data_IF_010716153700
#
_entry.id   IF_010716153700
#
_cell.length_a   1.000
_cell.length_b   1.000
_cell.length_c   1.000
_cell.angle_alpha   90.00
_cell.angle_beta   90.00
_cell.angle_gamma   90.00
#
_symmetry.space_group_name_H-M   'P 1'
#
loop_
_entity.id
_entity.type
_entity.pdbx_description
1 polymer ?
#
# COMPACT_ATOMS: atom_id res chain seq x y z
N UNK A 1 10.28 30.52 1.32
CA UNK A 1 10.69 30.68 -0.45
C UNK A 1 12.13 30.85 -0.60
N UNK A 2 13.24 29.92 -0.60
CA UNK A 2 14.53 30.28 -1.44
C UNK A 2 15.01 30.60 -2.74
N UNK A 3 15.19 31.22 -3.24
CA UNK A 3 15.15 31.07 -4.99
C UNK A 3 16.27 30.12 -5.83
N UNK A 4 16.11 29.59 -6.75
CA UNK A 4 16.78 28.73 -7.58
C UNK A 4 18.19 29.28 -7.44
N UNK A 5 18.87 28.46 -7.36
CA UNK A 5 20.33 28.42 -7.26
C UNK A 5 21.18 28.35 -9.08
N UNK A 6 21.54 29.36 -8.93
CA UNK A 6 22.11 29.49 -10.53
C UNK A 6 23.04 28.62 -10.86
N UNK A 7 23.47 27.90 -10.33
CA UNK A 7 24.53 26.65 -10.39
C UNK A 7 24.35 25.34 -11.09
N UNK A 8 22.74 25.28 -10.73
CA UNK A 8 22.62 23.80 -11.43
C UNK A 8 22.34 23.87 -13.18
N UNK A 9 23.12 24.70 -13.72
CA UNK A 9 23.16 24.80 -14.89
C UNK A 9 24.57 24.22 -15.78
N UNK A 10 25.23 24.71 -15.25
CA UNK A 10 26.71 25.07 -15.44
C UNK A 10 27.42 23.09 -15.20
N UNK A 11 27.31 22.57 -14.03
CA UNK A 11 27.73 21.23 -13.64
C UNK A 11 27.47 20.22 -15.22
N UNK A 12 26.00 20.55 -15.73
CA UNK A 12 25.19 19.33 -16.71
C UNK A 12 26.51 19.59 -17.90
N UNK A 13 27.21 20.30 -18.71
CA UNK A 13 27.86 20.62 -19.60
C UNK A 13 29.40 20.17 -19.87
N UNK A 14 29.68 20.33 -18.61
CA UNK A 14 31.61 20.27 -18.54
C UNK A 14 31.54 18.28 -18.55
N UNK A 15 30.55 17.60 -18.23
CA UNK A 15 30.40 16.47 -18.26
C UNK A 15 30.31 15.57 -19.48
N UNK A 16 29.90 16.50 -20.42
CA UNK A 16 29.34 15.62 -22.06
C UNK A 16 30.22 14.72 -22.89
N UNK A 17 31.54 15.37 -22.61
CA UNK A 17 32.41 14.90 -23.64
C UNK A 17 33.55 13.97 -22.94
N UNK A 18 33.70 13.69 -21.46
CA UNK A 18 34.19 13.12 -20.89
C UNK A 18 33.49 11.97 -20.36
N UNK A 19 32.11 11.68 -19.86
CA UNK A 19 31.18 11.04 -19.90
C UNK A 19 30.85 9.97 -21.63
N UNK A 20 31.28 10.88 -22.44
CA UNK A 20 30.79 10.11 -23.77
C UNK A 20 32.12 9.19 -24.23
N UNK A 21 33.41 9.79 -23.81
CA UNK A 21 34.63 8.28 -23.63
C UNK A 21 34.38 7.48 -22.81
N UNK A 22 34.14 7.99 -21.82
CA UNK A 22 33.47 6.74 -20.79
C UNK A 22 32.47 5.93 -21.25
N UNK A 23 31.67 6.37 -22.42
CA UNK A 23 30.96 5.29 -22.97
C UNK A 23 31.60 4.21 -24.00
N UNK A 24 32.39 4.07 -24.51
CA UNK A 24 33.38 3.54 -25.23
C UNK A 24 33.50 2.04 -24.80
N UNK A 25 33.48 1.19 -25.62
CA UNK A 25 33.55 -0.30 -25.42
C UNK A 25 34.50 -0.62 -25.54
N UNK A 26 35.01 -1.72 -24.63
CA UNK A 26 36.50 -2.38 -25.35
C UNK A 26 36.95 -2.76 -26.84
N UNK A 27 35.89 -2.63 -27.55
CA UNK A 27 35.78 -2.49 -29.65
C UNK A 27 36.63 -0.49 -29.38
N UNK A 28 35.71 -0.05 -28.93
CA UNK A 28 35.84 1.51 -29.25
C UNK A 28 37.22 1.70 -28.24
N UNK A 29 37.51 1.47 -27.64
CA UNK A 29 38.92 1.32 -27.00
C UNK A 29 40.07 1.18 -27.89
N UNK A 30 40.31 -0.59 -28.37
CA UNK A 30 41.13 -1.09 -29.24
C UNK A 30 41.43 -0.27 -30.86
N UNK A 31 40.08 0.15 -31.19
CA UNK A 31 39.73 0.93 -32.33
C UNK A 31 40.62 1.73 -32.53
N UNK A 32 40.20 2.65 -31.09
CA UNK A 32 41.09 4.19 -31.18
C UNK A 32 42.78 4.14 -31.02
N UNK A 33 42.80 3.07 -29.47
CA UNK A 33 44.62 3.03 -29.79
C UNK A 33 45.25 2.30 -30.47
N UNK A 34 44.29 1.85 -31.41
CA UNK A 34 45.19 0.97 -32.94
C UNK A 34 45.44 2.17 -33.82
N UNK A 35 43.95 3.15 -34.12
CA UNK A 35 44.14 4.11 -35.18
C UNK A 35 45.50 5.51 -34.41
N UNK A 36 45.37 5.79 -33.28
CA UNK A 36 46.64 6.03 -32.59
C UNK A 36 48.15 5.78 -32.88
N UNK A 37 48.26 4.56 -32.65
CA UNK A 37 49.42 4.13 -32.42
C UNK A 37 50.08 4.21 -34.27
N UNK A 38 48.75 3.75 -35.17
CA UNK A 38 49.02 3.97 -36.39
C UNK A 38 48.94 5.04 -37.10
N UNK A 39 48.61 5.78 -36.78
CA UNK A 39 49.35 7.54 -37.15
C UNK A 39 50.48 8.04 -36.59
N UNK A 40 50.58 7.23 -35.27
CA UNK A 40 52.01 7.36 -35.16
C UNK A 40 53.38 6.93 -36.12
N UNK A 41 53.02 5.90 -36.00
CA UNK A 41 53.91 4.75 -36.98
C UNK A 41 53.61 5.11 -38.37
N UNK A 42 53.21 5.46 -38.66
CA UNK A 42 52.82 6.75 -40.35
C UNK A 42 53.44 8.19 -39.97
N UNK A 43 53.37 8.65 -39.11
CA UNK A 43 53.92 10.19 -38.74
C UNK A 43 55.57 10.27 -38.51
N UNK A 44 55.91 8.75 -38.20
CA UNK A 44 57.75 8.66 -38.12
C UNK A 44 58.15 8.09 -38.89
N UNK A 45 57.16 7.12 -40.07
CA UNK A 45 57.95 6.18 -41.56
C UNK A 45 57.63 7.45 -42.09
N UNK A 46 56.98 8.63 -42.38
CA UNK A 46 56.93 9.41 -43.52
C UNK A 46 55.59 9.06 -44.29
N UNK A 47 54.88 8.05 -44.13
CA UNK A 47 53.90 7.49 -45.41
C UNK A 47 52.34 8.20 -44.96
N UNK A 48 52.04 9.16 -45.67
CA UNK A 48 51.04 9.66 -45.97
C UNK A 48 49.70 8.39 -46.07
N UNK A 49 49.74 7.76 -46.33
CA UNK A 49 48.51 6.42 -46.25
C UNK A 49 48.53 5.58 -45.60
N UNK A 50 49.13 5.43 -44.47
CA UNK A 50 49.00 5.20 -43.39
C UNK A 50 48.39 5.43 -42.41
N UNK A 51 48.79 7.38 -42.05
CA UNK A 51 48.32 8.28 -41.87
C UNK A 51 47.21 8.26 -42.36
N UNK A 52 46.50 8.01 -43.37
CA UNK A 52 45.13 8.58 -43.51
C UNK A 52 44.07 7.23 -43.02
N UNK A 53 45.12 5.99 -42.90
CA UNK A 53 43.85 4.66 -42.11
C UNK A 53 44.42 4.71 -40.78
N UNK A 54 45.15 5.62 -40.01
CA UNK A 54 45.31 5.87 -38.45
C UNK A 54 43.99 6.57 -38.31
N UNK A 55 44.04 7.70 -38.77
CA UNK A 55 42.99 9.01 -39.26
C UNK A 55 41.76 8.02 -38.91
N UNK A 56 41.39 7.36 -40.03
CA UNK A 56 40.24 7.03 -40.44
C UNK A 56 39.59 5.93 -38.72
N UNK A 57 40.52 5.10 -38.55
CA UNK A 57 40.30 4.02 -37.26
C UNK A 57 40.08 4.76 -36.17
N UNK A 58 40.57 6.26 -36.06
CA UNK A 58 40.68 6.96 -34.76
C UNK A 58 39.31 7.56 -34.90
N UNK A 59 39.15 7.89 -36.03
CA UNK A 59 37.75 8.78 -36.28
C UNK A 59 36.48 7.98 -36.21
N UNK A 60 36.41 7.15 -36.67
CA UNK A 60 34.62 6.49 -36.39
C UNK A 60 34.64 6.06 -35.28
N UNK A 61 35.48 5.39 -34.21
CA UNK A 61 34.52 5.57 -32.52
C UNK A 61 34.48 7.10 -32.26
N UNK A 62 34.98 7.89 -32.34
CA UNK A 62 34.48 9.55 -31.84
C UNK A 62 33.04 9.87 -32.54
N UNK A 63 33.08 9.54 -34.03
CA UNK A 63 31.57 9.68 -34.94
C UNK A 63 31.10 8.76 -34.30
N UNK A 64 30.66 8.05 -33.73
CA UNK A 64 30.09 6.93 -33.36
C UNK A 64 29.59 7.46 -31.64
N UNK A 65 30.69 7.81 -30.75
CA UNK A 65 30.47 9.38 -29.61
C UNK A 65 29.39 10.11 -29.73
N UNK A 66 29.52 11.39 -30.92
CA UNK A 66 29.24 11.84 -31.18
C UNK A 66 27.56 11.69 -31.42
N UNK A 67 27.55 10.17 -32.92
CA UNK A 67 26.16 10.25 -32.86
C UNK A 67 24.93 9.66 -31.69
N UNK A 68 25.78 8.84 -30.31
CA UNK A 68 25.16 8.41 -29.29
C UNK A 68 24.72 9.45 -28.98
N UNK A 69 25.71 10.82 -28.27
CA UNK A 69 25.66 11.71 -27.97
C UNK A 69 24.18 12.70 -27.73
N UNK A 70 24.28 13.18 -29.72
CA UNK A 70 23.39 13.61 -29.72
C UNK A 70 21.68 12.63 -30.08
N UNK A 71 21.74 11.95 -30.21
CA UNK A 71 20.57 10.70 -30.26
C UNK A 71 19.74 10.87 -28.57
N UNK A 72 21.01 10.72 -27.41
CA UNK A 72 20.33 10.54 -26.26
C UNK A 72 19.38 11.39 -26.03
N UNK A 73 19.32 12.92 -26.28
CA UNK A 73 18.81 14.12 -25.89
C UNK A 73 17.07 13.78 -26.73
N UNK A 74 16.77 13.23 -27.48
CA UNK A 74 15.61 12.91 -28.12
C UNK A 74 15.38 11.92 -27.80
N UNK A 75 15.29 10.85 -26.70
CA UNK A 75 14.36 9.90 -26.84
C UNK A 75 13.95 10.28 -25.30
N UNK A 76 12.66 10.03 -24.88
CA UNK A 76 11.86 10.59 -23.58
C UNK A 76 11.14 8.81 -23.51
N UNK A 77 11.16 8.59 -22.07
CA UNK A 77 10.54 7.04 -21.96
C UNK A 77 9.78 7.39 -20.49
N UNK A 78 8.92 6.93 -20.66
CA UNK A 78 7.26 6.94 -19.54
C UNK A 78 7.37 5.82 -19.15
N UNK A 79 6.74 5.17 -18.03
CA UNK A 79 5.94 4.32 -17.35
C UNK A 79 4.69 4.36 -16.89
N UNK A 80 4.11 3.37 -17.29
CA UNK A 80 2.47 3.61 -16.85
C UNK A 80 2.31 2.31 -16.16
N UNK A 81 1.48 1.95 -15.11
CA UNK A 81 0.98 0.72 -13.98
C UNK A 81 -0.16 0.95 -14.03
N UNK A 82 -0.96 -0.35 -14.28
CA UNK A 82 -2.06 0.19 -14.34
C UNK A 82 -3.03 -1.86 -13.92
N UNK A 83 -3.67 -1.65 -12.70
CA UNK A 83 -4.24 -0.71 -11.54
C UNK A 83 -2.39 -0.35 -11.07
N UNK A 84 -2.54 0.36 -9.67
CA UNK A 84 -1.58 1.05 -9.22
C UNK A 84 -1.59 0.40 -7.73
N UNK A 85 -2.94 0.11 -7.45
CA UNK A 85 -3.10 -0.62 -6.38
C UNK A 85 -3.79 -2.11 -6.20
N UNK A 86 -3.56 -3.53 -6.11
CA UNK A 86 -3.70 -4.71 -6.69
C UNK A 86 -3.93 -5.55 -5.18
N UNK A 87 -5.14 -6.36 -5.17
CA UNK A 87 -5.56 -7.48 -4.29
C UNK A 87 -3.87 -8.29 -4.06
N UNK A 88 -3.46 -8.79 -2.94
CA UNK A 88 -2.03 -9.97 -2.60
C UNK A 88 -2.69 -11.33 -4.13
N UNK A 89 -1.75 -11.80 -4.84
CA UNK A 89 -1.44 -12.97 -5.42
C UNK A 89 -2.30 -12.12 -6.94
N UNK A 90 -2.72 -10.73 -7.28
CA UNK A 90 -3.26 -10.33 -8.56
C UNK A 90 -1.89 -9.97 -9.15
N UNK A 91 -1.89 -9.90 -10.66
CA UNK A 91 -1.40 -9.15 -11.25
C UNK A 91 -1.93 -8.00 -11.80
N UNK A 92 -0.31 -6.96 -11.62
CA UNK A 92 -0.73 -5.31 -12.46
C UNK A 92 0.29 -5.49 -13.72
N UNK A 93 -0.11 -4.62 -14.68
CA UNK A 93 0.44 -4.36 -16.25
C UNK A 93 1.11 -3.61 -15.89
N UNK A 94 2.42 -3.48 -16.25
CA UNK A 94 3.40 -2.50 -16.32
C UNK A 94 3.77 -2.56 -17.82
N UNK A 95 3.23 -1.20 -18.07
CA UNK A 95 3.43 -0.54 -19.99
C UNK A 95 4.68 0.14 -19.42
N UNK A 96 5.74 0.37 -20.45
CA UNK A 96 7.07 0.84 -20.96
C UNK A 96 6.70 1.56 -22.18
N UNK A 97 6.82 2.99 -22.20
CA UNK A 97 6.95 3.63 -23.71
C UNK A 97 7.59 4.19 -23.76
N UNK A 98 8.26 4.49 -25.00
CA UNK A 98 9.59 5.00 -25.60
C UNK A 98 9.42 5.82 -26.65
N UNK A 99 9.31 6.99 -26.83
CA UNK A 99 9.01 8.05 -27.57
C UNK A 99 10.24 8.57 -28.22
N UNK A 100 10.65 8.32 -29.80
CA UNK A 100 11.84 8.74 -30.30
C UNK A 100 11.06 10.41 -31.22
N UNK A 101 12.12 11.24 -29.70
CA UNK A 101 11.26 12.59 -30.98
C UNK A 101 12.55 13.56 -31.89
N UNK A 102 13.19 12.09 -32.40
CA UNK A 102 14.44 12.52 -33.00
C UNK A 102 14.10 12.26 -34.63
N UNK A 103 14.60 12.79 -35.39
CA UNK A 103 14.68 12.60 -37.09
C UNK A 103 15.51 11.97 -37.70
N UNK A 104 16.87 11.13 -37.27
CA UNK A 104 16.97 10.05 -37.59
C UNK A 104 16.83 8.33 -36.94
N UNK A 105 17.32 7.61 -37.48
CA UNK A 105 16.76 5.78 -36.78
C UNK A 105 17.72 5.73 -36.12
N UNK A 106 16.92 5.62 -34.89
CA UNK A 106 17.76 5.13 -33.47
C UNK A 106 18.61 3.76 -33.84
N UNK A 107 19.17 3.43 -33.18
CA UNK A 107 20.41 2.37 -32.93
C UNK A 107 19.51 0.91 -32.34
N UNK A 108 20.06 0.15 -31.67
CA UNK A 108 19.77 -1.07 -30.62
C UNK A 108 19.46 0.19 -29.65
N UNK A 109 18.41 -0.70 -29.12
CA UNK A 109 17.88 0.00 -27.74
C UNK A 109 17.24 -1.06 -26.94
N UNK A 110 18.19 -0.86 -25.43
CA UNK A 110 17.74 -2.03 -24.56
C UNK A 110 17.12 -1.20 -23.52
N UNK A 111 15.90 -1.79 -22.86
CA UNK A 111 15.02 -1.09 -21.92
C UNK A 111 15.43 -2.14 -21.09
N UNK A 112 15.23 -1.35 -20.14
CA UNK A 112 15.64 -2.50 -18.69
C UNK A 112 14.95 -1.66 -17.49
N UNK A 113 13.99 -2.11 -16.50
CA UNK A 113 13.23 -1.56 -15.80
C UNK A 113 13.72 -2.39 -14.32
N UNK A 114 13.95 -1.73 -13.27
CA UNK A 114 14.20 -2.10 -11.59
C UNK A 114 13.13 -2.42 -10.72
N UNK A 115 12.87 -3.71 -10.93
CA UNK A 115 11.98 -4.40 -10.27
C UNK A 115 12.13 -5.33 -9.00
N UNK A 116 11.71 -4.86 -7.61
CA UNK A 116 12.14 -5.92 -6.36
C UNK A 116 11.78 -7.20 -6.88
N UNK A 117 13.15 -8.30 -6.65
CA UNK A 117 13.01 -9.67 -6.80
C UNK A 117 11.18 -10.25 -6.41
N UNK A 118 10.63 -9.86 -5.34
CA UNK A 118 9.74 -10.44 -5.25
C UNK A 118 8.83 -10.36 -5.80
N UNK A 119 8.52 -9.27 -7.14
CA UNK A 119 7.55 -9.23 -7.96
C UNK A 119 7.86 -9.86 -9.40
N UNK A 120 9.26 -10.41 -9.03
CA UNK A 120 9.84 -11.70 -10.13
C UNK A 120 11.25 -10.67 -10.79
N UNK A 121 11.84 -11.15 -11.97
CA UNK A 121 13.03 -11.36 -12.78
C UNK A 121 12.87 -9.47 -13.18
N UNK A 122 14.19 -8.98 -13.29
CA UNK A 122 13.98 -7.83 -14.13
C UNK A 122 14.24 -7.79 -15.32
N UNK A 123 12.95 -7.33 -15.98
CA UNK A 123 12.47 -7.26 -17.60
C UNK A 123 13.28 -6.33 -18.01
N UNK A 124 14.29 -7.32 -19.27
CA UNK A 124 14.71 -6.61 -20.22
C UNK A 124 14.21 -6.65 -21.77
N UNK A 125 14.38 -5.82 -22.58
CA UNK A 125 13.57 -5.52 -23.79
C UNK A 125 14.48 -5.06 -24.41
N UNK A 126 14.73 -5.76 -26.04
CA UNK A 126 15.53 -5.26 -26.82
C UNK A 126 14.37 -4.92 -27.87
N UNK A 127 14.45 -3.48 -28.07
CA UNK A 127 13.57 -2.74 -29.33
C UNK A 127 14.86 -2.32 -30.25
N UNK A 128 14.14 -3.15 -31.50
CA UNK A 128 14.52 -2.81 -32.59
C UNK A 128 14.20 -1.38 -32.97
N UNK A 129 14.96 -0.32 -34.15
CA UNK A 129 14.95 0.87 -34.75
C UNK A 129 13.78 1.77 -34.22
N UNK A 130 13.47 2.52 -33.50
CA UNK A 130 12.57 3.42 -33.35
C UNK A 130 12.37 3.93 -34.48
N UNK A 131 11.16 4.28 -35.16
CA UNK A 131 11.10 5.34 -36.19
C UNK A 131 11.39 6.41 -35.83
N UNK A 132 11.51 7.83 -36.80
CA UNK A 132 11.88 8.83 -36.29
C UNK A 132 9.84 9.67 -36.09
N UNK A 133 9.88 10.31 -35.40
CA UNK A 133 8.52 10.17 -34.29
C UNK A 133 8.00 9.16 -33.98
N UNK A 134 8.18 7.90 -34.06
CA UNK A 134 8.03 6.49 -33.76
C UNK A 134 7.69 6.40 -32.30
N UNK A 135 6.50 6.05 -31.83
CA UNK A 135 6.83 5.29 -30.89
C UNK A 135 6.72 3.85 -30.22
N UNK A 136 7.44 3.33 -29.57
CA UNK A 136 7.37 1.83 -28.90
C UNK A 136 6.91 2.12 -27.61
N UNK A 137 5.98 0.93 -27.17
CA UNK A 137 5.93 0.75 -26.01
C UNK A 137 5.45 -1.31 -25.84
N UNK A 138 6.14 -1.38 -24.76
CA UNK A 138 6.37 -3.17 -24.39
C UNK A 138 5.59 -3.08 -22.69
N UNK A 139 4.95 -3.90 -22.94
CA UNK A 139 4.30 -4.45 -21.60
C UNK A 139 5.17 -5.47 -20.89
N UNK A 140 4.69 -6.02 -19.40
CA UNK A 140 4.67 -6.70 -18.51
C UNK A 140 4.56 -6.96 -17.55
N UNK A 141 4.15 -8.14 -17.02
CA UNK A 141 3.41 -8.38 -15.47
C UNK A 141 4.09 -8.66 -14.56
N UNK A 142 2.95 -8.05 -13.56
CA UNK A 142 4.29 -8.30 -11.91
C UNK A 142 2.77 -8.82 -11.05
N UNK A 143 3.55 -9.35 -10.16
CA UNK A 143 2.43 -9.91 -9.35
C UNK A 143 3.26 -10.39 -7.78
N UNK A 144 2.59 -9.71 -6.72
CA UNK A 144 3.24 -10.46 -5.35
C UNK A 144 2.26 -11.53 -4.54
N UNK A 145 2.78 -12.34 -3.33
CA UNK A 145 1.84 -13.23 -2.81
C UNK A 145 1.86 -12.26 -1.73
N UNK A 146 2.79 -11.59 -1.36
CA UNK A 146 2.90 -10.41 -0.16
C UNK A 146 2.35 -8.78 -0.45
N UNK A 147 2.01 -8.78 0.67
CA UNK A 147 1.45 -7.36 0.93
C UNK A 147 2.42 -6.58 1.17
N UNK A 148 2.45 -5.20 0.48
CA UNK A 148 3.73 -3.97 0.89
C UNK A 148 3.44 -2.83 -0.17
N UNK A 149 4.38 -2.31 -0.34
CA UNK A 149 4.66 -0.79 -1.00
C UNK A 149 5.85 -1.30 -2.05
N UNK A 150 6.06 -1.39 -3.31
CA UNK A 150 6.86 -2.06 -3.91
C UNK A 150 7.36 -1.24 -4.92
N UNK A 151 8.57 0.15 -4.96
CA UNK A 151 8.77 1.04 -5.78
C UNK A 151 9.13 0.39 -7.46
N UNK A 152 8.72 0.40 -8.00
CA UNK A 152 9.27 0.02 -9.36
C UNK A 152 9.86 1.56 -10.33
N UNK A 153 11.21 1.20 -10.81
CA UNK A 153 12.10 2.24 -11.13
C UNK A 153 13.40 1.93 -10.63
N UNK A 154 14.41 2.91 -10.97
CA UNK A 154 14.44 4.14 -12.34
C UNK A 154 14.48 2.94 -13.33
N UNK A 155 13.37 3.53 -14.85
CA UNK A 155 13.75 2.94 -16.03
C UNK A 155 14.89 3.34 -16.57
N UNK A 156 15.80 2.43 -17.31
CA UNK A 156 17.03 2.02 -18.00
C UNK A 156 17.41 1.99 -19.10
N UNK A 157 17.67 2.65 -20.11
CA UNK A 157 17.89 2.33 -21.22
C UNK A 157 18.82 2.49 -21.80
N UNK A 158 19.78 1.90 -22.51
CA UNK A 158 21.04 1.76 -22.86
C UNK A 158 20.51 1.26 -24.40
N UNK A 159 21.85 2.56 -25.16
CA UNK A 159 22.09 2.74 -26.55
C UNK A 159 22.81 1.90 -26.78
N UNK A 160 23.47 1.26 -27.63
CA UNK A 160 24.74 0.98 -28.56
C UNK A 160 24.72 1.44 -29.98
N UNK A 161 25.69 1.65 -30.48
CA UNK A 161 26.13 2.11 -31.59
C UNK A 161 25.87 0.98 -32.49
N UNK A 162 25.67 0.68 -34.31
CA UNK A 162 25.49 -0.18 -34.87
C UNK A 162 27.24 -0.93 -35.05
N UNK A 163 27.66 -0.83 -34.71
CA UNK A 163 29.21 -1.21 -34.35
C UNK A 163 29.74 -1.27 -33.29
N UNK A 164 28.87 -1.25 -32.24
CA UNK A 164 29.00 -1.48 -30.87
C UNK A 164 30.49 -1.41 -30.66
N UNK A 165 30.78 0.06 -30.78
CA UNK A 165 31.71 0.44 -30.41
C UNK A 165 32.03 1.57 -28.72
N UNK A 166 30.52 2.06 -28.98
CA UNK A 166 30.01 2.95 -27.98
C UNK A 166 29.30 2.81 -27.29
N UNK A 167 28.79 2.64 -25.83
CA UNK A 167 27.47 2.45 -25.53
C UNK A 167 26.84 3.95 -24.44
N UNK A 168 25.87 4.08 -24.17
CA UNK A 168 25.58 5.04 -23.80
C UNK A 168 24.34 4.58 -23.05
N UNK A 169 24.28 4.61 -21.37
CA UNK A 169 23.21 4.60 -20.58
C UNK A 169 22.76 5.61 -20.24
N UNK A 170 21.33 6.02 -19.95
CA UNK A 170 20.06 6.51 -19.39
C UNK A 170 19.61 6.43 -18.60
N UNK A 171 19.34 6.53 -17.42
CA UNK A 171 18.21 6.84 -16.66
C UNK A 171 17.12 7.76 -16.51
N UNK A 172 15.88 7.21 -16.46
CA UNK A 172 14.59 7.88 -16.26
C UNK A 172 14.43 8.60 -14.57
N UNK A 173 14.41 9.67 -14.30
CA UNK A 173 13.48 9.47 -12.62
C UNK A 173 12.16 8.95 -12.26
N UNK A 174 11.58 8.90 -13.15
CA UNK A 174 10.37 8.21 -13.26
C UNK A 174 10.24 7.37 -12.43
N UNK A 175 9.72 7.20 -11.13
CA UNK A 175 9.65 6.41 -10.33
C UNK A 175 7.85 6.07 -10.11
N UNK A 176 7.60 4.68 -9.94
CA UNK A 176 6.00 4.48 -9.63
C UNK A 176 5.84 3.18 -8.77
N UNK A 177 4.52 3.61 -7.45
CA UNK A 177 4.97 2.58 -6.80
C UNK A 177 3.47 1.25 -6.66
N UNK A 178 3.67 0.19 -7.05
CA UNK A 178 2.71 -0.74 -6.41
C UNK A 178 2.67 -0.96 -5.49
N UNK A 179 0.91 -0.90 -4.99
CA UNK A 179 0.77 -1.17 -3.71
C UNK A 179 0.39 -2.28 -3.72
N UNK A 180 0.20 -3.38 -2.99
CA UNK A 180 -0.33 -4.78 -2.84
C UNK A 180 -0.76 -4.96 -1.75
N UNK A 181 -2.28 -4.58 -1.62
CA UNK A 181 -2.99 -4.40 -0.24
C UNK A 181 -3.34 -6.18 -0.03
N UNK A 182 -3.78 -6.45 1.56
CA UNK A 182 -4.27 -7.39 1.76
C UNK A 182 -5.50 -8.29 0.65
N UNK A 183 -5.95 -9.58 0.54
CA UNK A 183 -7.13 -10.32 0.22
C UNK A 183 -7.99 -9.79 0.93
N UNK A 184 -9.13 -9.33 0.34
CA UNK A 184 -10.24 -9.47 0.52
C UNK A 184 -11.40 -10.22 0.24
N UNK A 185 -12.52 -11.13 1.00
CA UNK A 185 -13.49 -11.75 0.74
C UNK A 185 -14.48 -11.12 0.85
N UNK A 186 -15.50 -11.37 0.51
CA UNK A 186 -16.98 -10.82 0.31
C UNK A 186 -17.89 -11.50 1.54
N UNK A 187 -18.12 -10.82 2.55
CA UNK A 187 -19.05 -11.13 3.69
C UNK A 187 -20.38 -11.75 3.43
N UNK A 188 -20.78 -12.78 3.66
CA UNK A 188 -22.49 -12.38 3.87
C UNK A 188 -23.13 -11.57 4.12
N UNK A 189 -24.22 -10.83 3.57
CA UNK A 189 -24.53 -9.42 4.29
C UNK A 189 -26.11 -10.47 5.65
N UNK A 190 -25.49 -9.24 6.62
CA UNK A 190 -26.65 -9.61 7.72
C UNK A 190 -27.63 -9.45 7.47
N UNK A 191 -28.10 -10.48 7.35
CA UNK A 191 -29.74 -10.64 7.50
C UNK A 191 -30.30 -9.56 9.10
N UNK A 192 -31.11 -8.72 8.33
CA UNK A 192 -32.44 -8.03 9.66
C UNK A 192 -33.07 -9.10 9.77
N UNK A 193 -32.90 -9.73 11.32
CA UNK A 193 -34.13 -10.08 11.48
C UNK A 193 -33.76 -12.15 11.54
N UNK A 194 -33.63 -12.51 12.63
CA UNK A 194 -33.43 -14.14 13.15
C UNK A 194 -32.78 -14.47 13.91
N UNK A 195 -32.83 -14.64 15.33
CA UNK A 195 -32.00 -15.00 16.05
C UNK A 195 -30.40 -14.09 16.52
N UNK A 196 -30.16 -13.31 16.16
CA UNK A 196 -29.20 -12.70 16.39
C UNK A 196 -29.38 -11.74 18.03
N UNK A 197 -29.36 -12.08 19.10
CA UNK A 197 -29.79 -11.05 20.00
C UNK A 197 -28.84 -10.50 20.29
N UNK A 198 -27.85 -10.11 19.15
CA UNK A 198 -26.26 -9.31 19.61
C UNK A 198 -26.17 -8.10 18.86
N UNK A 199 -27.34 -8.32 17.55
CA UNK A 199 -26.59 -7.06 16.72
C UNK A 199 -27.29 -6.09 16.56
N UNK A 200 -26.94 -5.14 18.22
CA UNK A 200 -27.30 -3.69 18.39
C UNK A 200 -28.33 -3.11 18.41
N UNK A 201 -29.46 -3.92 18.11
CA UNK A 201 -31.19 -3.72 17.85
C UNK A 201 -31.52 -4.16 19.61
N UNK A 202 -30.76 -4.77 20.66
CA UNK A 202 -30.98 -5.04 21.65
C UNK A 202 -32.02 -4.13 22.68
N UNK A 203 -31.90 -2.45 22.00
CA UNK A 203 -31.99 -1.52 23.43
C UNK A 203 -33.00 -0.11 22.00
N UNK A 204 -33.53 -0.65 20.63
CA UNK A 204 -34.12 0.26 20.16
C UNK A 204 -35.29 0.07 19.99
N UNK A 205 -36.16 -0.95 20.15
CA UNK A 205 -37.55 -1.26 19.86
C UNK A 205 -38.27 -1.94 21.22
N UNK A 206 -38.16 -0.78 22.46
CA UNK A 206 -39.24 -1.51 23.23
C UNK A 206 -39.55 0.01 24.22
N UNK A 207 -38.93 1.16 23.79
CA UNK A 207 -39.45 2.51 24.41
C UNK A 207 -40.10 3.11 23.57
N UNK A 208 -40.48 2.94 22.32
CA UNK A 208 -41.15 3.44 21.45
C UNK A 208 -43.20 3.54 21.50
N UNK A 209 -43.41 3.03 22.68
CA UNK A 209 -44.68 2.45 22.91
C UNK A 209 -45.07 3.12 23.90
N UNK A 210 -43.96 3.64 24.88
CA UNK A 210 -44.25 4.12 26.05
C UNK A 210 -43.26 5.58 26.68
N UNK A 211 -44.25 6.56 26.43
CA UNK A 211 -44.10 7.88 26.48
C UNK A 211 -42.92 8.43 25.56
N UNK A 212 -43.14 9.57 25.00
CA UNK A 212 -42.42 10.28 24.10
C UNK A 212 -41.55 11.42 25.23
N UNK A 213 -42.03 10.97 26.77
CA UNK A 213 -41.65 12.59 27.68
C UNK A 213 -40.23 12.27 28.06
N UNK A 214 -38.91 10.94 28.01
CA UNK A 214 -37.40 10.92 28.27
C UNK A 214 -36.64 11.45 27.98
N UNK A 215 -36.75 12.35 27.32
CA UNK A 215 -35.91 13.65 27.20
C UNK A 215 -35.05 14.42 27.93
N UNK A 216 -34.41 13.80 28.61
CA UNK A 216 -34.04 15.14 30.31
C UNK A 216 -34.07 16.55 29.70
N UNK A 217 -34.99 17.28 30.02
CA UNK A 217 -35.25 18.75 29.39
C UNK A 217 -33.90 19.28 29.79
N UNK A 218 -33.20 20.09 29.01
CA UNK A 218 -32.24 21.45 30.07
C UNK A 218 -32.81 22.89 30.02
N UNK A 219 -32.36 23.85 30.70
CA UNK A 219 -32.81 25.23 30.48
C UNK A 219 -32.46 25.68 29.54
N UNK A 220 -33.49 26.18 28.57
CA UNK A 220 -33.06 27.15 27.41
C UNK A 220 -31.29 28.59 27.89
N UNK A 221 -31.07 28.20 26.70
CA UNK A 221 -29.69 28.98 26.81
C UNK A 221 -30.21 30.19 24.87
N UNK A 222 -29.49 31.15 25.78
CA UNK A 222 -29.81 32.65 24.33
C UNK A 222 -28.92 31.76 23.42
N UNK A 223 -29.27 31.79 21.91
CA UNK A 223 -29.16 31.17 20.79
C UNK A 223 -29.76 29.25 20.44
N UNK A 224 -30.30 28.80 21.38
CA UNK A 224 -31.05 27.61 21.23
C UNK A 224 -32.50 28.26 20.03
N UNK A 225 -33.11 27.22 19.36
CA UNK A 225 -34.34 27.63 18.68
C UNK A 225 -35.47 27.39 19.50
N UNK A 226 -36.18 28.31 19.42
CA UNK A 226 -37.67 28.36 20.39
C UNK A 226 -38.52 27.56 19.65
N UNK A 227 -38.30 26.78 18.45
CA UNK A 227 -39.05 25.49 17.69
C UNK A 227 -38.62 24.55 18.56
N UNK A 228 -37.52 24.23 19.29
CA UNK A 228 -37.51 22.66 19.80
C UNK A 228 -37.56 23.07 21.90
N UNK A 229 -38.83 23.91 21.83
CA UNK A 229 -38.96 24.40 23.70
C UNK A 229 -39.83 23.12 23.80
N UNK A 230 -39.39 22.43 24.60
CA UNK A 230 -40.45 21.69 25.45
C UNK A 230 -41.91 22.38 26.39
N UNK A 231 -42.56 22.54 25.39
CA UNK A 231 -44.00 23.57 26.27
C UNK A 231 -44.28 22.54 27.25
N UNK A 232 -44.37 21.15 27.36
CA UNK A 232 -45.17 20.87 29.00
C UNK A 232 -44.27 20.65 29.81
N UNK A 233 -42.90 20.38 29.56
CA UNK A 233 -41.85 20.75 30.71
C UNK A 233 -41.70 22.33 31.12
N UNK A 234 -41.89 23.46 30.17
CA UNK A 234 -41.87 24.45 30.58
C UNK A 234 -43.11 25.35 31.46
N UNK A 235 -44.26 24.05 30.82
CA UNK A 235 -45.26 24.69 32.15
C UNK A 235 -45.13 23.67 33.24
N UNK A 236 -44.51 23.13 33.35
CA UNK A 236 -44.25 22.69 34.74
C UNK A 236 -43.64 23.39 36.13
N UNK A 237 -42.28 23.86 34.88
CA UNK A 237 -40.71 23.64 35.64
C UNK A 237 -40.89 26.02 35.86
N UNK A 238 -41.64 26.61 35.35
CA UNK A 238 -41.62 27.98 34.77
C UNK A 238 -40.94 28.52 34.27
N UNK A 239 -39.45 27.55 34.01
CA UNK A 239 -38.77 28.13 32.78
C UNK A 239 -38.56 27.80 31.19
N UNK A 240 -37.96 28.05 30.73
CA UNK A 240 -37.97 27.86 28.71
C UNK A 240 -37.24 26.68 29.07
N UNK A 241 -37.75 25.28 28.81
CA UNK A 241 -36.83 23.91 28.58
C UNK A 241 -36.89 23.79 27.14
N UNK A 242 -35.29 23.36 26.74
CA UNK A 242 -35.06 23.03 25.67
C UNK A 242 -35.18 21.52 25.35
N UNK A 243 -35.65 21.08 24.36
CA UNK A 243 -35.14 19.34 23.87
C UNK A 243 -34.09 18.77 23.75
N UNK A 244 -32.90 18.22 24.51
CA UNK A 244 -31.58 17.61 24.06
C UNK A 244 -31.65 16.82 22.73
N UNK A 245 -31.09 17.26 22.20
CA UNK A 245 -30.47 16.54 20.83
C UNK A 245 -30.15 15.50 21.12
N UNK A 246 -30.55 14.29 21.43
CA UNK A 246 -29.85 12.88 21.63
C UNK A 246 -29.00 12.88 20.43
N UNK A 247 -27.91 12.90 19.84
CA UNK A 247 -27.43 12.73 18.77
C UNK A 247 -27.35 11.16 18.78
N UNK A 248 -28.48 10.33 17.42
CA UNK A 248 -28.37 8.94 17.77
C UNK A 248 -26.94 8.54 17.44
N UNK A 249 -26.76 7.65 18.76
CA UNK A 249 -25.35 7.06 18.39
C UNK A 249 -25.40 5.86 17.25
N UNK A 250 -25.10 6.15 16.37
CA UNK A 250 -24.37 5.57 15.54
C UNK A 250 -23.58 4.19 15.58
N UNK A 251 -24.57 2.81 15.35
CA UNK A 251 -23.61 2.16 16.27
C UNK A 251 -22.43 1.61 15.16
N UNK A 252 -21.17 1.94 16.04
CA UNK A 252 -19.91 1.71 15.60
C UNK A 252 -19.48 0.29 15.98
N UNK A 253 -18.53 0.04 15.15
CA UNK A 253 -17.97 -1.32 15.51
C UNK A 253 -15.80 -0.87 15.32
N UNK A 254 -15.52 -1.60 16.54
CA UNK A 254 -13.68 -1.82 16.44
C UNK A 254 -13.57 -2.86 16.19
N UNK A 255 -12.66 -2.73 15.31
CA UNK A 255 -11.74 -4.10 14.64
C UNK A 255 -10.77 -4.24 14.87
N UNK A 256 -10.33 -5.08 16.41
CA UNK A 256 -9.03 -4.80 16.85
C UNK A 256 -8.34 -6.10 15.81
N UNK A 257 -7.21 -6.04 15.50
CA UNK A 257 -5.98 -6.35 14.88
C UNK A 257 -4.59 -6.53 15.46
N UNK A 258 -4.42 -7.67 16.02
CA UNK A 258 -2.95 -8.64 16.76
C UNK A 258 -1.98 -8.76 15.81
N UNK A 259 -1.20 -7.85 16.24
CA UNK A 259 0.32 -7.70 15.45
C UNK A 259 1.53 -7.99 15.63
N UNK A 260 0.92 -8.88 17.23
CA UNK A 260 2.38 -9.00 17.80
C UNK A 260 3.16 -10.26 17.27
N UNK A 261 4.43 -10.18 16.68
CA UNK A 261 5.54 -11.37 16.51
C UNK A 261 5.23 -12.50 17.29
N UNK A 262 5.32 -12.16 18.80
CA UNK A 262 4.74 -13.49 19.77
C UNK A 262 3.43 -14.12 19.12
N UNK A 263 2.32 -13.75 18.83
CA UNK A 263 1.45 -14.29 18.57
C UNK A 263 1.33 -15.38 17.23
N UNK A 264 2.49 -14.85 16.56
CA UNK A 264 2.47 -15.89 15.26
C UNK A 264 3.46 -16.39 14.78
N UNK A 265 3.56 -17.88 14.52
CA UNK A 265 4.61 -18.46 13.69
C UNK A 265 4.73 -18.92 12.76
N UNK A 266 5.44 -18.87 12.12
CA UNK A 266 5.73 -19.17 10.54
C UNK A 266 6.00 -17.86 9.55
N UNK A 267 5.87 -17.71 8.54
CA UNK A 267 6.17 -16.64 7.66
C UNK A 267 5.47 -16.24 6.14
N UNK A 268 5.51 -15.68 5.36
CA UNK A 268 5.27 -16.03 3.74
C UNK A 268 3.44 -15.47 3.89
N UNK A 269 3.01 -15.80 2.63
CA UNK A 269 1.33 -15.49 2.28
C UNK A 269 0.38 -16.46 2.89
N UNK A 270 0.14 -17.10 3.09
CA UNK A 270 -0.01 -18.53 4.19
C UNK A 270 -0.20 -18.29 5.35
N UNK A 271 0.39 -17.59 6.26
CA UNK A 271 0.52 -17.96 7.84
C UNK A 271 -0.82 -17.37 8.02
N UNK A 272 -0.94 -17.30 9.58
CA UNK A 272 -1.82 -17.08 9.88
C UNK A 272 -2.19 -15.53 10.24
N UNK A 273 -1.10 -15.09 10.50
CA UNK A 273 -0.98 -13.48 10.63
C UNK A 273 -1.20 -12.36 9.10
N UNK A 274 -1.07 -13.42 7.91
CA UNK A 274 -1.97 -12.84 6.71
C UNK A 274 -3.49 -12.98 6.37
N UNK A 275 -3.76 -14.21 7.06
CA UNK A 275 -5.17 -14.50 6.87
C UNK A 275 -5.39 -13.68 8.16
N UNK A 276 -5.60 -12.69 9.26
CA UNK A 276 -6.02 -12.12 10.03
C UNK A 276 -6.14 -10.61 9.46
N UNK A 277 -4.80 -10.31 8.93
CA UNK A 277 -4.90 -9.21 8.53
C UNK A 277 -6.01 -8.69 6.92
N UNK A 278 -5.90 -10.43 6.62
CA UNK A 278 -7.10 -10.56 5.48
C UNK A 278 -8.82 -10.42 5.94
N UNK A 279 -8.73 -10.74 6.93
CA UNK A 279 -9.86 -11.26 7.49
C UNK A 279 -10.16 -9.81 8.40
N UNK A 280 -9.44 -9.07 8.97
CA UNK A 280 -9.30 -7.50 9.25
C UNK A 280 -10.58 -6.54 8.41
N UNK A 281 -9.67 -6.64 6.82
CA UNK A 281 -9.62 -6.00 5.53
C UNK A 281 -10.92 -6.14 5.38
N UNK A 282 -11.37 -7.69 5.38
CA UNK A 282 -12.99 -7.81 4.85
C UNK A 282 -14.32 -7.54 5.78
N UNK A 283 -13.43 -7.56 7.14
CA UNK A 283 -14.63 -7.04 8.12
C UNK A 283 -14.66 -5.77 7.80
N UNK A 284 -13.84 -4.70 7.98
CA UNK A 284 -13.85 -3.53 8.25
C UNK A 284 -14.46 -2.59 6.44
N UNK A 285 -14.11 -3.35 5.44
CA UNK A 285 -15.03 -2.92 4.21
C UNK A 285 -16.43 -3.71 4.02
N UNK A 286 -16.36 -4.78 4.69
CA UNK A 286 -17.93 -4.94 4.84
C UNK A 286 -18.70 -4.47 5.57
N UNK A 287 -18.20 -3.62 6.85
CA UNK A 287 -18.94 -2.91 7.64
C UNK A 287 -18.92 -1.31 7.06
N UNK A 288 -18.20 -0.84 6.48
CA UNK A 288 -18.35 0.69 5.21
C UNK A 288 -19.29 0.20 4.57
N UNK A 289 -19.17 -0.71 3.85
CA UNK A 289 -20.33 -1.18 2.90
C UNK A 289 -21.96 -0.85 3.35
N UNK A 290 -21.65 -1.13 4.50
CA UNK A 290 -23.47 -1.09 5.61
C UNK A 290 -23.38 -0.11 6.48
N UNK A 291 -22.87 1.04 5.96
CA UNK A 291 -22.70 2.72 6.78
C UNK A 291 -22.45 2.37 8.23
N UNK A 292 -21.23 1.14 8.44
CA UNK A 292 -21.45 1.45 10.15
C UNK A 292 -20.08 2.11 10.52
N UNK A 293 -19.90 3.15 11.32
CA UNK A 293 -19.03 3.48 11.81
C UNK A 293 -17.78 2.12 12.00
N UNK A 294 -16.78 2.54 11.30
CA UNK A 294 -15.40 1.29 11.68
C UNK A 294 -14.37 2.10 12.15
N UNK A 295 -13.51 1.53 13.03
CA UNK A 295 -12.05 2.16 13.70
C UNK A 295 -11.15 0.46 13.46
N UNK A 296 -10.40 0.83 12.78
CA UNK A 296 -9.44 -0.31 13.37
C UNK A 296 -8.41 -0.18 14.27
N UNK A 297 -7.57 -0.94 15.34
CA UNK A 297 -7.28 -0.92 16.20
C UNK A 297 -6.10 -2.01 16.36
N UNK A 298 -5.22 -1.55 16.50
CA UNK A 298 -3.85 -2.35 16.86
C UNK A 298 -3.47 -2.80 18.30
N UNK A 299 -2.71 -4.11 18.30
CA UNK A 299 -2.22 -4.01 19.85
C UNK A 299 -1.30 -3.33 20.39
N UNK A 300 -0.58 -2.17 19.58
CA UNK A 300 0.22 -1.16 20.00
C UNK A 300 -0.71 -0.11 20.58
N UNK A 301 -1.80 0.00 20.37
CA UNK A 301 -2.78 1.23 20.70
C UNK A 301 -3.46 2.10 18.94
N UNK A 302 -2.53 1.83 18.38
CA UNK A 302 -2.82 2.90 17.11
C UNK A 302 -4.14 2.24 16.61
N UNK A 303 -4.40 3.53 16.44
CA UNK A 303 -6.25 3.43 15.82
C UNK A 303 -6.38 4.52 14.90
N UNK A 304 -7.16 3.57 13.67
CA UNK A 304 -7.55 4.53 12.69
C UNK A 304 -8.65 4.21 12.50
N UNK A 305 -9.71 5.38 11.52
CA UNK A 305 -9.50 6.93 11.92
C UNK A 305 -8.91 7.33 13.31
N UNK A 306 -8.14 8.47 13.19
CA UNK A 306 -8.18 8.92 14.91
C UNK A 306 -9.22 9.13 15.65
N UNK A 307 -9.00 9.81 16.71
CA UNK A 307 -10.64 9.54 17.59
C UNK A 307 -10.57 11.59 17.08
N UNK A 308 -12.26 11.67 17.49
CA UNK A 308 -12.50 12.91 17.04
C UNK A 308 -12.59 12.98 15.44
N UNK A 309 -11.99 11.95 14.54
CA UNK A 309 -12.60 12.04 13.13
C UNK A 309 -13.82 12.36 13.05
N UNK A 310 -14.41 13.30 12.33
CA UNK A 310 -15.70 12.79 11.91
C UNK A 310 -16.33 11.82 11.19
N UNK A 311 -17.48 11.09 11.34
CA UNK A 311 -18.07 9.75 11.04
C UNK A 311 -17.65 9.97 9.30
N UNK A 312 -17.74 8.83 8.83
CA UNK A 312 -17.30 8.60 7.39
C UNK A 312 -19.26 8.44 6.74
N UNK A 313 -19.42 10.11 6.39
CA UNK A 313 -20.77 10.22 5.83
C UNK A 313 -20.66 10.32 4.21
N UNK A 314 -21.70 9.22 3.69
CA UNK A 314 -22.11 9.43 2.24
C UNK A 314 -20.99 9.75 0.83
N UNK A 315 -19.70 9.94 1.25
CA UNK A 315 -18.70 10.21 0.61
C UNK A 315 -17.13 9.78 0.95
N UNK A 316 -17.09 10.16 1.94
CA UNK A 316 -16.07 9.73 3.09
C UNK A 316 -15.66 8.01 3.41
N UNK A 317 -16.88 7.27 3.23
CA UNK A 317 -16.35 5.81 3.14
C UNK A 317 -15.34 5.04 2.48
N UNK A 318 -15.21 5.59 1.00
CA UNK A 318 -14.32 5.04 0.06
C UNK A 318 -13.07 5.44 0.62
N UNK A 319 -12.75 7.07 1.05
CA UNK A 319 -11.51 7.67 1.54
C UNK A 319 -10.95 6.69 3.03
N UNK A 320 -11.85 6.40 3.83
CA UNK A 320 -11.39 6.11 4.94
C UNK A 320 -11.31 4.51 4.20
N UNK A 321 -12.11 3.36 3.57
CA UNK A 321 -11.83 2.44 2.99
C UNK A 321 -10.00 2.40 2.21
N UNK A 322 -9.88 3.29 1.21
CA UNK A 322 -8.73 3.56 1.08
C UNK A 322 -7.42 3.80 1.96
N UNK A 323 -7.77 4.56 2.99
CA UNK A 323 -6.68 4.59 4.24
C UNK A 323 -6.63 3.48 5.04
N UNK A 324 -7.46 2.81 4.93
CA UNK A 324 -7.44 1.21 5.56
C UNK A 324 -6.96 0.62 5.43
N UNK A 325 -7.03 0.21 4.09
CA UNK A 325 -5.84 -0.22 3.01
C UNK A 325 -4.87 -0.78 2.33
N UNK A 326 -4.65 0.63 3.03
CA UNK A 326 -2.89 1.45 2.54
C UNK A 326 -2.69 0.91 3.39
N UNK A 327 -2.97 1.45 4.83
CA UNK A 327 -2.70 0.70 6.21
C UNK A 327 -2.28 -0.61 6.37
N UNK A 328 -2.82 -1.40 6.17
CA UNK A 328 -2.71 -3.36 6.08
C UNK A 328 -2.43 -3.22 4.97
N UNK A 329 -1.85 -2.55 4.03
CA UNK A 329 -1.08 -2.74 3.07
C UNK A 329 0.68 -2.76 3.39
N UNK A 330 0.41 -2.25 4.73
CA UNK A 330 1.97 -2.21 5.19
C UNK A 330 2.33 -2.72 6.32
N UNK A 331 0.91 -2.68 7.31
CA UNK A 331 1.06 -3.18 8.22
C UNK A 331 1.96 -4.61 8.87
N UNK A 332 2.78 -4.56 9.70
CA UNK A 332 4.01 -5.51 10.00
C UNK A 332 3.61 -6.45 11.53
N UNK A 333 4.74 -6.85 11.72
CA UNK A 333 4.70 -7.62 13.28
C UNK A 333 5.43 -6.51 14.06
N UNK A 334 4.31 -6.13 15.21
CA UNK A 334 4.86 -5.37 16.46
C UNK A 334 5.85 -6.42 17.44
N UNK A 335 6.81 -5.37 17.85
CA UNK A 335 7.70 -5.37 19.04
C UNK A 335 6.77 -6.03 20.46
N UNK A 336 5.13 -5.36 20.48
CA UNK A 336 4.56 -5.80 21.23
C UNK A 336 4.54 -7.02 22.65
N UNK A 337 4.81 -6.53 23.68
CA UNK A 337 4.77 -7.51 24.63
C UNK A 337 2.70 -7.73 24.84
N UNK A 338 2.00 -7.49 24.56
CA UNK A 338 0.57 -7.48 25.21
C UNK A 338 -0.28 -6.68 24.27
N UNK A 339 -1.70 -6.66 25.16
CA UNK A 339 -3.01 -5.96 24.26
C UNK A 339 -3.52 -4.87 25.04
N UNK A 340 -2.57 -4.63 26.01
CA UNK A 340 -2.54 -3.77 27.53
C UNK A 340 -3.10 -2.48 26.97
N UNK A 341 -2.44 -1.57 25.97
CA UNK A 341 -2.90 -0.16 24.74
C UNK A 341 -3.53 -0.35 24.37
N UNK A 342 -3.88 -1.45 23.22
CA UNK A 342 -5.16 -1.82 22.16
C UNK A 342 -6.58 -1.65 23.77
N UNK A 343 -6.92 -2.11 24.76
CA UNK A 343 -7.69 -2.64 25.72
C UNK A 343 -7.59 -1.07 25.79
N UNK A 344 -7.01 -0.49 26.88
CA UNK A 344 -6.90 1.42 27.15
C UNK A 344 -7.79 2.49 26.35
N UNK A 345 -7.53 2.12 24.48
CA UNK A 345 -8.36 2.68 23.97
C UNK A 345 -9.95 2.59 23.02
N UNK A 346 -9.74 1.19 23.20
CA UNK A 346 -11.10 0.59 23.22
C UNK A 346 -11.99 0.68 24.60
N UNK A 347 -11.03 0.82 25.54
CA UNK A 347 -12.03 1.40 26.74
C UNK A 347 -12.19 2.74 26.74
N UNK A 348 -11.85 3.56 26.38
CA UNK A 348 -12.50 4.58 25.64
C UNK A 348 -13.60 4.78 25.03
N UNK A 349 -13.54 4.12 23.39
CA UNK A 349 -14.67 4.12 23.08
C UNK A 349 -15.94 3.39 23.16
N UNK A 350 -16.95 4.05 23.19
CA UNK A 350 -18.27 3.96 23.02
C UNK A 350 -19.08 2.53 22.58
N UNK A 351 -18.14 1.90 21.44
CA UNK A 351 -18.94 1.17 20.64
C UNK A 351 -19.42 -0.05 20.86
N UNK A 352 -20.27 0.00 20.33
CA UNK A 352 -21.11 -1.57 20.58
C UNK A 352 -20.84 -2.59 20.29
N UNK A 353 -20.36 -3.03 18.60
CA UNK A 353 -19.32 -4.17 18.09
C UNK A 353 -17.75 -4.21 18.12
N UNK A 354 -17.72 -5.30 18.53
CA UNK A 354 -15.97 -5.65 18.53
C UNK A 354 -15.66 -6.79 17.98
N UNK A 355 -14.82 -6.87 17.09
CA UNK A 355 -14.39 -8.09 16.50
C UNK A 355 -12.71 -7.97 16.46
N UNK A 356 -12.52 -8.93 17.12
CA UNK A 356 -10.80 -9.23 17.26
C UNK A 356 -10.29 -10.41 16.24
N UNK A 357 -9.20 -9.95 15.55
CA UNK A 357 -7.96 -10.92 14.92
C UNK A 357 -7.35 -11.12 15.57
N UNK A 358 -7.02 -12.55 16.56
CA UNK A 358 -6.10 -12.80 17.50
C UNK A 358 -5.40 -13.98 16.91
N UNK A 359 -4.24 -13.44 17.30
CA UNK A 359 -3.08 -15.04 17.62
C UNK A 359 -3.30 -15.53 18.69
N UNK A 360 -1.63 -16.37 18.48
CA UNK A 360 -1.33 -16.82 20.14
C UNK A 360 -1.16 -15.97 21.62
N UNK A 361 -2.28 -16.66 22.34
CA UNK A 361 -2.74 -15.98 23.55
C UNK A 361 -1.89 -16.64 24.40
N UNK A 362 -1.45 -16.15 25.29
CA UNK A 362 -0.79 -16.14 27.19
C UNK A 362 -2.10 -16.35 27.86
N UNK A 363 -1.62 -16.15 29.03
CA UNK A 363 -2.92 -16.20 30.35
C UNK A 363 -3.35 -14.97 30.48
N UNK A 364 -2.56 -14.30 30.45
CA UNK A 364 -2.75 -13.10 31.03
C UNK A 364 -3.76 -11.89 29.51
N UNK A 365 -2.85 -12.67 28.58
CA UNK A 365 -3.46 -11.50 27.35
C UNK A 365 -5.33 -12.35 27.03
N UNK A 366 -5.09 -13.51 27.65
CA UNK A 366 -6.61 -13.93 27.74
C UNK A 366 -7.31 -13.37 28.42
N UNK A 367 -7.13 -13.30 29.96
CA UNK A 367 -7.66 -12.51 30.66
C UNK A 367 -7.65 -10.86 30.59
N UNK A 368 -6.98 -10.43 29.46
CA UNK A 368 -7.27 -8.93 29.48
C UNK A 368 -8.14 -8.86 28.09
N UNK A 369 -8.02 -9.52 26.83
CA UNK A 369 -8.87 -9.53 26.07
C UNK A 369 -10.26 -9.59 26.56
N UNK A 370 -10.61 -10.93 27.87
CA UNK A 370 -11.72 -10.79 28.35
C UNK A 370 -12.54 -9.88 29.09
N UNK A 371 -11.31 -8.84 29.34
CA UNK A 371 -12.14 -7.65 30.12
C UNK A 371 -12.54 -6.74 28.95
N UNK A 372 -12.04 -6.22 27.37
CA UNK A 372 -11.75 -5.83 26.76
C UNK A 372 -13.43 -5.50 26.08
N UNK A 373 -14.35 -6.49 26.22
CA UNK A 373 -15.80 -6.90 26.43
C UNK A 373 -16.24 -5.79 27.44
N UNK A 374 -17.35 -4.92 26.75
CA UNK A 374 -18.25 -4.10 27.87
C UNK A 374 -19.11 -5.12 28.11
N UNK A 375 -20.11 -4.40 29.06
CA UNK A 375 -21.37 -5.35 29.82
C UNK A 375 -22.39 -4.12 28.34
N UNK A 376 -22.95 -5.71 27.80
CA UNK A 376 -23.94 -5.23 26.62
C UNK A 376 -23.51 -4.76 25.41
N UNK A 377 -22.01 -5.05 25.03
CA UNK A 377 -21.33 -5.20 23.84
C UNK A 377 -21.50 -6.56 23.14
N UNK A 378 -21.71 -6.48 21.91
CA UNK A 378 -21.34 -7.59 21.65
C UNK A 378 -19.57 -8.08 20.67
N UNK A 379 -19.28 -8.75 21.40
CA UNK A 379 -17.69 -9.43 20.74
C UNK A 379 -17.63 -10.59 19.74
N UNK A 380 -16.82 -10.72 18.68
CA UNK A 380 -16.55 -11.09 18.24
C UNK A 380 -14.98 -11.59 18.01
N UNK A 381 -14.69 -12.22 17.93
CA UNK A 381 -13.03 -13.31 17.96
C UNK A 381 -13.03 -14.01 17.41
N UNK A 382 -12.04 -14.12 16.42
CA UNK A 382 -11.52 -14.81 15.44
C UNK A 382 -9.98 -15.59 16.26
N UNK A 383 -9.90 -16.46 16.52
CA UNK A 383 -8.88 -16.97 17.37
C UNK A 383 -7.87 -17.87 16.21
N UNK A 384 -6.65 -18.01 15.85
CA UNK A 384 -5.73 -18.24 15.24
C UNK A 384 -4.37 -18.99 15.94
N UNK A 385 -4.76 -20.56 16.22
CA UNK A 385 -3.13 -21.07 16.74
C UNK A 385 -2.34 -21.31 15.71
N UNK A 386 -1.20 -20.61 15.69
CA UNK A 386 0.06 -20.20 15.23
C UNK A 386 0.70 -21.67 14.88
N UNK A 387 0.63 -21.95 16.11
CA UNK A 387 1.14 -23.67 16.37
C UNK A 387 0.46 -24.52 14.90
N UNK A 388 -0.74 -24.59 15.32
CA UNK A 388 -1.58 -25.60 14.06
C UNK A 388 -1.43 -24.91 12.55
N UNK A 389 -1.10 -24.06 12.27
CA UNK A 389 -1.00 -23.21 11.12
C UNK A 389 0.29 -23.34 10.62
N UNK A 390 1.58 -23.53 11.16
CA UNK A 390 3.02 -24.24 11.26
C UNK A 390 2.67 -25.79 11.01
N UNK A 391 1.56 -26.15 11.34
CA UNK A 391 1.57 -27.92 11.13
C UNK A 391 2.13 -28.48 12.15
N UNK A 392 2.60 -28.04 13.04
CA UNK A 392 3.18 -27.99 14.50
C UNK A 392 2.39 -28.28 15.37
N UNK A 393 1.86 -29.39 16.35
CA UNK A 393 0.67 -29.30 17.62
C UNK A 393 -0.45 -29.15 17.29
N UNK A 394 -1.15 -29.66 18.53
CA UNK A 394 -3.23 -29.93 18.78
C UNK A 394 -3.90 -29.08 19.23
N UNK A 395 -5.04 -28.79 18.89
CA UNK A 395 -6.64 -28.11 19.37
C UNK A 395 -6.68 -28.22 20.48
N UNK A 396 -5.78 -28.68 21.65
CA UNK A 396 -6.76 -28.67 23.04
C UNK A 396 -6.19 -27.19 23.30
N UNK A 397 -4.97 -27.05 23.11
CA UNK A 397 -4.65 -25.80 24.11
C UNK A 397 -5.88 -24.06 23.01
N UNK A 398 -5.99 -24.51 21.94
CA UNK A 398 -6.83 -23.68 21.15
C UNK A 398 -8.60 -23.21 21.81
N UNK A 399 -8.68 -24.92 21.88
CA UNK A 399 -10.23 -25.18 22.74
C UNK A 399 -10.59 -24.99 24.05
N UNK A 400 -9.09 -24.53 24.92
CA UNK A 400 -8.94 -24.15 26.63
C UNK A 400 -9.23 -22.56 26.14
N UNK A 401 -8.11 -21.96 25.36
CA UNK A 401 -8.33 -20.27 25.48
C UNK A 401 -9.88 -19.97 24.98
N UNK A 402 -10.27 -20.51 24.12
CA UNK A 402 -11.92 -20.41 23.27
C UNK A 402 -12.83 -20.53 24.69
N UNK A 403 -12.89 -21.69 25.47
CA UNK A 403 -13.69 -21.28 26.56
C UNK A 403 -13.63 -20.58 27.43
N UNK A 404 -12.41 -20.06 27.50
CA UNK A 404 -12.30 -19.11 28.54
C UNK A 404 -12.62 -17.50 28.20
N UNK A 405 -12.63 -17.17 26.72
CA UNK A 405 -13.45 -16.13 25.98
C UNK A 405 -14.70 -16.16 25.71
N UNK A 406 -15.09 -17.73 25.47
CA UNK A 406 -16.51 -17.73 25.53
C UNK A 406 -17.13 -17.55 26.91
N UNK A 407 -16.86 -17.70 28.23
CA UNK A 407 -17.61 -17.42 29.62
C UNK A 407 -17.45 -16.35 29.83
N UNK A 408 -16.11 -15.75 29.65
CA UNK A 408 -16.24 -14.02 28.96
C UNK A 408 -17.61 -13.16 28.56
N UNK A 409 -18.07 -14.01 27.40
CA UNK A 409 -18.82 -13.70 26.82
C UNK A 409 -18.65 -13.01 25.49
N UNK A 410 -17.42 -13.72 24.94
CA UNK A 410 -17.21 -13.42 23.63
C UNK A 410 -18.06 -14.51 22.48
N UNK A 411 -18.25 -14.28 21.73
CA UNK A 411 -18.10 -15.41 20.09
C UNK A 411 -16.90 -15.44 19.53
N UNK A 412 -16.63 -16.97 20.12
CA UNK A 412 -15.06 -17.29 20.04
C UNK A 412 -15.35 -18.13 18.40
N UNK A 413 -14.46 -17.64 17.28
CA UNK A 413 -14.66 -18.53 16.08
C UNK A 413 -13.45 -18.99 15.89
N UNK A 414 -12.99 -20.41 16.63
CA UNK A 414 -11.56 -20.93 16.26
C UNK A 414 -11.19 -20.97 14.82
N UNK A 415 -10.07 -20.82 14.44
CA UNK A 415 -9.79 -20.68 12.69
C UNK A 415 -8.45 -21.50 12.54
N UNK A 416 -8.94 -22.87 11.81
CA UNK A 416 -7.90 -23.91 11.09
C UNK A 416 -7.40 -23.43 10.12
N UNK A 417 -5.87 -23.66 9.49
CA UNK A 417 -5.79 -23.41 8.26
C UNK A 417 -6.15 -23.89 7.32
N UNK A 418 -6.69 -23.13 6.17
CA UNK A 418 -6.62 -23.40 4.78
C UNK A 418 -8.69 -22.75 4.66
N UNK A 419 -9.20 -22.45 5.76
CA UNK A 419 -10.48 -21.78 5.93
C UNK A 419 -10.73 -20.85 5.00
N UNK A 420 -11.83 -20.37 4.48
CA UNK A 420 -12.09 -19.24 3.81
C UNK A 420 -12.66 -18.47 5.03
N UNK A 421 -12.97 -16.69 4.62
CA UNK A 421 -13.36 -15.74 5.65
C UNK A 421 -14.98 -15.83 5.62
N UNK A 422 -15.49 -15.77 4.50
CA UNK A 422 -16.79 -16.33 3.84
C UNK A 422 -18.07 -17.09 4.09
#
# INVERSE_FOLDING_TARGET
>A
MPGPDPDAGQDQERGGLRGALGGLTTRGRSFLAAGLAAALCAYLLGQGDLLRVGLLLALLPLLCAVFLYRTRHRVEGSRQLVPAQVPAGSEARVTLRVDSVSRLPTGLLMLQDRVPYVLGPRPRFLLDRVEPGGRREVSYRVRSDLRGRYPLGPLQLRLTDPFGMCELNRAFSGQSTLTVVPRVERLPPLRPGGEARGFGEGRQHTLALAGEDDLIPRGYRHGDDLRRVHWRSTARLGELMVRREEQPHRAGCTVLLDTRAAGYAGSGPGSAFEWAVSGAASALLHLLEQNVTVRLVTDTGDAVPAEGSPPASGGRSGQTAALLMDLLAVVGHSDGAGLSRAHEVIGESGEALLVAFLGDLDEEQTALAARVRRPGSTAVAFLLDSRVWAGEGGTEALDARARLLREAGWTVVPVPPGVALA
#
